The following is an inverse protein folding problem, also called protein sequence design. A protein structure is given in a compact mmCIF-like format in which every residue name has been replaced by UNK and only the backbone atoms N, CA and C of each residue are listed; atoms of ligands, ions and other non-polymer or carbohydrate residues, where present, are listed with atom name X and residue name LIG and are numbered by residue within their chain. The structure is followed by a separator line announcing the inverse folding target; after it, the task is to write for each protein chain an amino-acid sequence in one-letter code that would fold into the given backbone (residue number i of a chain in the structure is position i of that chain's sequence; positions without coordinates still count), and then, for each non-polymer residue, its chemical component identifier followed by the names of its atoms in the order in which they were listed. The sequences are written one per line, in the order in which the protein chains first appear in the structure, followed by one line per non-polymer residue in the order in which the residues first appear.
data_IF_384855149469
#
_entry.id   IF_384855149469
#
_cell.length_a   1.000
_cell.length_b   1.000
_cell.length_c   1.000
_cell.angle_alpha   90.00
_cell.angle_beta   90.00
_cell.angle_gamma   90.00
#
_symmetry.space_group_name_H-M   'P 1'
#
loop_
_entity.id
_entity.type
_entity.pdbx_description
1 polymer ?
#
# COMPACT_ATOMS: atom_id res chain seq x y z
N UNK A 1 -8.53 -7.16 19.07
CA UNK A 1 -7.91 -7.41 17.90
C UNK A 1 -8.50 -8.78 16.56
N UNK A 2 -8.94 -9.43 17.21
CA UNK A 2 -9.70 -10.56 16.32
C UNK A 2 -10.91 -10.10 15.72
N UNK A 3 -11.87 -9.00 16.29
CA UNK A 3 -12.74 -8.56 15.64
C UNK A 3 -12.29 -7.69 14.64
N UNK A 4 -11.21 -6.68 14.59
CA UNK A 4 -10.89 -5.73 13.44
C UNK A 4 -10.21 -6.99 11.90
N UNK A 5 -10.17 -7.93 12.22
CA UNK A 5 -9.51 -8.25 11.62
C UNK A 5 -10.45 -9.27 10.75
N UNK A 6 -10.91 -9.70 11.40
CA UNK A 6 -12.60 -10.83 11.34
C UNK A 6 -13.42 -9.79 10.40
N UNK A 7 -13.38 -7.94 10.55
CA UNK A 7 -14.35 -7.74 10.17
C UNK A 7 -13.48 -6.73 8.56
N UNK A 8 -12.44 -6.85 8.76
CA UNK A 8 -11.52 -6.54 7.51
C UNK A 8 -11.87 -7.30 6.26
N UNK A 9 -11.27 -8.69 7.28
CA UNK A 9 -11.09 -10.00 5.96
C UNK A 9 -12.50 -10.31 5.29
N UNK A 10 -13.54 -9.63 5.79
CA UNK A 10 -15.20 -10.26 4.73
C UNK A 10 -14.98 -8.79 3.67
N UNK A 11 -14.38 -7.88 3.85
CA UNK A 11 -14.57 -7.32 2.96
C UNK A 11 -13.58 -6.30 1.77
N UNK A 12 -11.89 -7.19 1.84
CA UNK A 12 -11.10 -7.12 1.56
C UNK A 12 -10.31 -8.77 0.83
N UNK A 13 -9.82 -8.24 0.11
CA UNK A 13 -8.63 -9.59 -0.32
C UNK A 13 -7.67 -9.62 0.43
N UNK A 14 -7.67 -11.11 1.11
CA UNK A 14 -6.35 -11.64 1.82
C UNK A 14 -5.16 -11.83 0.54
N UNK A 15 -3.53 -11.25 0.57
CA UNK A 15 -3.05 -11.71 -0.50
C UNK A 15 -1.57 -11.86 0.54
N UNK A 16 -0.91 -13.08 -0.02
CA UNK A 16 0.35 -13.63 0.34
C UNK A 16 1.20 -12.38 -0.03
N UNK A 17 2.13 -11.89 0.47
CA UNK A 17 2.93 -10.24 -0.10
C UNK A 17 4.51 -11.72 -0.80
N UNK A 18 4.84 -10.72 -1.59
CA UNK A 18 6.30 -11.59 -2.28
C UNK A 18 7.35 -11.27 -1.46
N UNK A 19 8.47 -11.68 -1.72
CA UNK A 19 9.61 -11.81 -1.05
C UNK A 19 10.49 -10.87 -1.61
N UNK A 20 9.99 -10.45 -2.27
CA UNK A 20 11.15 -9.05 -3.57
C UNK A 20 10.93 -8.05 -2.32
N UNK A 21 12.65 -7.74 -2.43
CA UNK A 21 13.04 -6.46 -1.06
C UNK A 21 13.69 -4.99 -2.51
N UNK A 22 12.72 -4.05 -2.01
CA UNK A 22 13.19 -2.68 -3.09
C UNK A 22 14.46 -1.89 -2.36
N UNK A 23 15.36 -2.42 -2.76
CA UNK A 23 16.47 -1.16 -2.18
C UNK A 23 16.84 0.04 -2.59
N UNK A 24 15.74 0.27 -2.80
CA UNK A 24 15.62 2.22 -2.50
C UNK A 24 14.46 2.76 -1.49
N UNK A 25 13.82 1.70 -1.29
CA UNK A 25 12.93 2.25 0.24
C UNK A 25 13.37 2.22 1.84
N UNK A 26 13.92 3.30 1.68
CA UNK A 26 14.69 3.74 3.21
C UNK A 26 14.36 3.22 4.37
N UNK A 27 13.14 2.92 4.51
CA UNK A 27 12.85 2.34 5.93
C UNK A 27 12.20 0.65 5.47
N UNK A 28 13.25 -0.46 6.31
CA UNK A 28 13.00 -1.59 6.03
C UNK A 28 12.07 -2.07 6.67
N UNK A 29 10.84 -1.61 7.43
CA UNK A 29 9.72 -2.27 7.94
C UNK A 29 8.69 -2.17 6.95
N UNK A 30 9.27 -1.20 6.16
CA UNK A 30 7.67 -0.34 5.04
C UNK A 30 7.64 -1.57 3.73
N UNK A 31 8.94 -2.65 3.97
CA UNK A 31 8.88 -3.41 2.67
C UNK A 31 7.70 -4.60 2.42
N UNK A 32 7.64 -4.91 3.75
CA UNK A 32 5.87 -5.86 3.74
C UNK A 32 4.41 -4.80 2.94
N UNK A 33 4.80 -3.90 2.70
CA UNK A 33 3.92 -2.84 2.69
C UNK A 33 3.73 -3.07 1.21
N UNK A 34 5.10 -2.53 0.68
CA UNK A 34 5.22 -2.71 -0.67
C UNK A 34 5.21 -3.89 -1.06
N UNK A 35 5.55 -4.94 -0.68
CA UNK A 35 5.26 -6.31 -1.01
C UNK A 35 3.95 -6.34 -1.21
N UNK A 36 3.05 -6.14 -0.30
CA UNK A 36 1.64 -6.60 -0.72
C UNK A 36 0.87 -5.58 -1.79
N UNK A 37 1.17 -4.37 -1.95
CA UNK A 37 1.15 -3.51 -3.26
C UNK A 37 1.44 -3.94 -4.34
N UNK A 38 2.59 -5.04 -5.15
CA UNK A 38 3.17 -5.54 -6.24
C UNK A 38 1.78 -6.80 -6.22
N UNK A 39 1.53 -7.28 -5.26
CA UNK A 39 0.47 -8.51 -5.16
C UNK A 39 -0.91 -8.20 -5.54
N UNK A 40 -1.24 -7.37 -4.73
CA UNK A 40 -2.30 -7.07 -4.15
C UNK A 40 -3.45 -6.70 -5.34
N UNK A 41 -3.12 -6.30 -6.61
CA UNK A 41 -4.15 -5.88 -8.24
C UNK A 41 -4.28 -4.52 -7.54
N UNK A 42 -4.15 -3.63 -6.91
CA UNK A 42 -4.40 -2.53 -5.93
C UNK A 42 -4.05 -1.59 -7.27
N UNK A 43 -5.31 -0.99 -7.50
CA UNK A 43 -4.94 0.54 -8.60
C UNK A 43 -4.01 1.37 -7.46
N UNK A 44 -4.02 1.51 -6.09
CA UNK A 44 -3.36 2.61 -5.25
C UNK A 44 -3.14 2.43 -4.08
N UNK A 45 -1.85 2.39 -3.70
CA UNK A 45 -1.55 2.85 -2.49
C UNK A 45 -1.71 4.56 -2.11
N UNK A 46 -2.36 4.10 -1.42
CA UNK A 46 -2.78 5.61 -0.99
C UNK A 46 -2.17 5.71 0.92
N UNK A 47 -1.17 6.53 1.17
CA UNK A 47 -0.15 6.76 2.19
C UNK A 47 -0.18 7.78 2.29
N UNK A 48 0.32 8.62 3.72
CA UNK A 48 0.74 10.20 4.03
C UNK A 48 2.83 9.78 4.47
N UNK A 49 2.75 8.30 3.95
CA UNK A 49 4.53 8.32 4.81
C UNK A 49 5.73 8.36 3.62
N UNK A 50 6.72 8.96 4.21
CA UNK A 50 7.30 9.80 2.99
C UNK A 50 8.48 8.84 2.40
N UNK A 51 8.73 7.64 2.71
CA UNK A 51 9.59 6.66 2.16
C UNK A 51 9.16 5.96 1.01
N UNK A 52 7.25 5.56 1.57
CA UNK A 52 6.51 5.25 0.59
C UNK A 52 6.59 5.72 -0.51
N UNK A 53 6.18 7.26 -0.28
CA UNK A 53 5.89 8.50 -1.47
C UNK A 53 7.09 8.64 -2.41
N UNK A 54 8.34 8.51 -1.57
CA UNK A 54 9.39 8.18 -2.92
C UNK A 54 9.50 7.94 -3.77
N UNK A 55 9.24 6.00 -3.80
CA UNK A 55 8.65 5.20 -4.70
C UNK A 55 7.71 5.31 -5.60
N UNK A 56 6.78 6.75 -5.61
CA UNK A 56 5.59 6.90 -6.29
C UNK A 56 5.88 6.74 -8.02
N UNK A 57 7.56 7.43 -8.35
CA UNK A 57 7.29 6.98 -9.84
C UNK A 57 7.23 5.71 -10.31
N UNK A 58 7.61 5.19 -9.56
CA UNK A 58 7.62 3.27 -10.12
C UNK A 58 6.69 2.42 -9.73
N UNK A 59 6.09 2.88 -9.06
CA UNK A 59 4.90 2.40 -8.12
C UNK A 59 3.56 3.12 -8.16
N UNK A 60 2.45 2.50 -7.76
CA UNK A 60 0.88 3.24 -8.01
C UNK A 60 0.38 3.78 -6.57
N UNK A 61 2.16 4.87 -6.33
CA UNK A 61 2.00 5.45 -4.90
C UNK A 61 1.10 7.19 -5.06
N UNK A 62 0.25 7.12 -4.00
CA UNK A 62 -0.64 8.67 -3.96
C UNK A 62 -0.54 8.96 -2.65
N UNK A 63 -0.85 10.34 -2.07
CA UNK A 63 -1.43 11.09 -1.44
C UNK A 63 -3.17 11.01 -1.20
N UNK A 64 -3.58 11.08 0.18
CA UNK A 64 -4.72 10.92 0.38
C UNK A 64 -5.75 12.10 -0.24
N UNK A 65 -4.96 13.40 -0.26
CA UNK A 65 -5.37 14.57 -0.84
C UNK A 65 -5.20 14.20 -2.80
N UNK A 66 -4.39 13.32 -2.94
CA UNK A 66 -4.42 13.31 -4.40
C UNK A 66 -5.20 12.86 -4.91
N UNK A 67 -5.35 11.39 -4.00
CA UNK A 67 -6.79 10.41 -4.04
C UNK A 67 -8.28 11.19 -4.31
N UNK A 68 -8.64 11.97 -2.97
CA UNK A 68 -9.48 12.35 -3.16
C UNK A 68 -9.52 13.48 -4.05
N UNK A 69 -8.80 14.67 -4.66
CA UNK A 69 -9.08 15.62 -5.81
C UNK A 69 -9.27 14.73 -6.97
N UNK A 70 -8.65 13.37 -7.49
CA UNK A 70 -9.31 12.56 -8.56
C UNK A 70 -10.82 11.54 -8.71
N UNK A 71 -11.06 11.40 -7.11
CA UNK A 71 -12.34 10.95 -6.67
C UNK A 71 -13.22 11.57 -5.67
N UNK A 72 -12.92 12.20 -5.24
CA UNK A 72 -14.16 12.94 -4.30
C UNK A 72 -15.32 13.42 -4.58
N UNK A 73 -15.59 13.66 -5.95
CA UNK A 73 -17.12 14.63 -6.24
C UNK A 73 -18.00 14.13 -5.11
#
# INVERSE_FOLDING_TARGET
MRDLYDSLSLTADIVEPDQEKDPDLRDPDDQPVLATLRVANADYLITGDKDLLALSNTHPIITPSAFWARHGA
#
